data_IF_228061802614
#
_entry.id   IF_228061802614
#
_cell.length_a   1.000
_cell.length_b   1.000
_cell.length_c   1.000
_cell.angle_alpha   90.00
_cell.angle_beta   90.00
_cell.angle_gamma   90.00
#
_symmetry.space_group_name_H-M   'P 1'
#
loop_
_entity.id
_entity.type
_entity.pdbx_description
1 polymer ?
#
# COMPACT_ATOMS: atom_id res chain seq x y z
N UNK A 1 -23.20 6.37 -20.26
CA UNK A 1 -22.87 4.66 -19.75
C UNK A 1 -22.23 4.83 -18.72
N UNK A 2 -22.24 4.84 -17.50
CA UNK A 2 -21.76 4.41 -16.46
C UNK A 2 -20.88 3.07 -16.61
N UNK A 3 -20.18 2.60 -16.99
CA UNK A 3 -19.30 1.24 -16.87
C UNK A 3 -19.04 0.95 -15.55
N UNK A 4 -19.99 -0.11 -14.89
CA UNK A 4 -19.81 -0.58 -13.96
C UNK A 4 -17.96 -1.14 -13.52
N UNK A 5 -17.44 -0.43 -12.27
CA UNK A 5 -16.36 -0.30 -11.91
C UNK A 5 -16.02 -2.24 -11.19
N UNK A 6 -15.30 -2.67 -11.76
CA UNK A 6 -14.74 -4.23 -11.26
C UNK A 6 -14.52 -4.26 -10.19
N UNK A 7 -15.00 -4.75 -9.49
CA UNK A 7 -14.26 -5.47 -8.20
C UNK A 7 -13.00 -5.73 -8.16
N UNK A 8 -11.97 -5.33 -7.32
CA UNK A 8 -11.24 -6.00 -7.18
C UNK A 8 -10.65 -6.79 -6.03
N UNK A 9 -11.53 -6.47 -4.58
CA UNK A 9 -11.14 -7.21 -3.37
C UNK A 9 -12.39 -7.17 -2.77
N UNK A 10 -13.46 -7.77 -1.81
CA UNK A 10 -14.71 -7.44 -1.09
C UNK A 10 -14.51 -8.56 0.05
N UNK A 11 -14.38 -8.21 1.44
CA UNK A 11 -14.62 -8.21 2.32
C UNK A 11 -16.34 -8.28 2.92
N UNK A 12 -16.56 -9.85 3.42
CA UNK A 12 -18.14 -9.96 3.91
C UNK A 12 -17.76 -10.44 5.27
N UNK A 13 -18.48 -9.60 6.41
CA UNK A 13 -18.52 -9.91 7.72
C UNK A 13 -17.23 -10.06 8.57
N UNK A 14 -16.53 -9.79 8.05
CA UNK A 14 -14.83 -10.59 8.51
C UNK A 14 -14.91 -10.76 10.00
N UNK A 15 -14.24 -11.09 10.72
CA UNK A 15 -13.74 -11.44 11.95
C UNK A 15 -12.66 -12.19 12.19
N UNK A 16 -11.81 -11.65 13.11
CA UNK A 16 -10.54 -12.27 13.52
C UNK A 16 -9.96 -12.37 14.84
N UNK A 17 -9.83 -12.96 15.49
CA UNK A 17 -9.22 -13.03 16.86
C UNK A 17 -7.77 -13.92 16.95
N UNK A 18 -7.24 -13.58 17.70
CA UNK A 18 -5.96 -14.21 18.29
C UNK A 18 -6.12 -14.14 19.99
N UNK A 19 -5.76 -15.25 20.96
CA UNK A 19 -5.29 -15.36 22.13
C UNK A 19 -6.85 -14.86 22.28
N UNK A 20 -7.94 -15.55 22.07
CA UNK A 20 -9.24 -15.00 22.48
C UNK A 20 -9.33 -13.60 22.75
N UNK A 21 -8.71 -12.88 21.60
CA UNK A 21 -9.13 -11.22 21.93
C UNK A 21 -9.90 -11.20 20.61
N UNK A 22 -10.87 -10.69 19.89
CA UNK A 22 -11.10 -9.97 18.71
C UNK A 22 -10.44 -9.04 18.48
N UNK A 23 -9.69 -8.84 17.19
CA UNK A 23 -8.77 -7.93 16.45
C UNK A 23 -9.91 -7.16 15.70
N UNK A 24 -10.54 -7.86 15.13
CA UNK A 24 -11.35 -7.07 14.01
C UNK A 24 -12.48 -8.27 13.97
N UNK A 25 -13.93 -7.58 13.90
CA UNK A 25 -15.05 -8.17 14.16
C UNK A 25 -16.42 -7.58 13.21
N UNK A 26 -16.76 -8.04 12.58
CA UNK A 26 -17.99 -8.30 11.46
C UNK A 26 -17.84 -6.93 10.22
N UNK A 27 -16.67 -6.97 9.86
CA UNK A 27 -15.89 -5.61 8.90
C UNK A 27 -16.63 -6.11 7.38
N UNK A 28 -17.13 -5.63 6.66
CA UNK A 28 -17.38 -5.53 5.17
C UNK A 28 -17.01 -4.30 4.57
N UNK A 29 -16.41 -4.55 3.84
CA UNK A 29 -15.82 -3.60 2.54
C UNK A 29 -15.50 -4.15 0.99
N UNK A 30 -15.43 -3.17 0.28
CA UNK A 30 -14.99 -3.15 -1.01
C UNK A 30 -14.23 -2.21 -1.43
N UNK A 31 -13.78 -3.49 -2.57
CA UNK A 31 -12.57 -1.75 -3.21
C UNK A 31 -12.64 -2.62 -4.93
N UNK A 32 -13.05 -1.12 -5.34
CA UNK A 32 -12.84 -1.09 -6.90
C UNK A 32 -11.96 -0.45 -7.85
N UNK A 33 -11.89 -1.21 -9.46
CA UNK A 33 -10.82 -0.17 -9.93
C UNK A 33 -11.27 1.19 -9.71
N UNK A 34 -9.86 1.93 -10.24
CA UNK A 34 -10.23 3.33 -9.96
C UNK A 34 -10.85 4.13 -8.67
N UNK A 35 -10.57 3.42 -7.50
CA UNK A 35 -11.50 3.61 -6.16
C UNK A 35 -10.83 3.62 -5.28
N UNK A 36 -10.42 5.13 -4.24
CA UNK A 36 -9.82 4.79 -2.68
C UNK A 36 -11.05 4.60 -1.83
N UNK A 37 -11.10 3.47 -1.40
CA UNK A 37 -11.43 3.23 0.11
C UNK A 37 -10.66 3.63 1.20
N UNK A 38 -11.31 4.28 2.34
CA UNK A 38 -10.05 4.60 3.30
C UNK A 38 -10.38 3.66 4.62
N UNK A 39 -9.72 3.08 5.14
CA UNK A 39 -10.27 2.62 6.39
C UNK A 39 -9.77 4.07 7.62
N UNK A 40 -10.46 4.24 8.50
CA UNK A 40 -10.42 5.10 9.28
C UNK A 40 -10.85 4.69 10.62
N UNK A 41 -10.18 5.31 11.71
CA UNK A 41 -9.85 4.70 12.72
C UNK A 41 -8.84 5.48 14.41
N UNK A 42 -9.23 4.79 15.80
CA UNK A 42 -8.15 4.82 16.07
C UNK A 42 -7.24 4.05 16.45
N UNK A 43 -6.35 4.39 16.82
CA UNK A 43 -4.93 3.03 17.44
C UNK A 43 -5.64 2.03 17.89
N UNK A 44 -5.01 1.00 17.36
CA UNK A 44 -5.91 -0.67 18.13
C UNK A 44 -6.91 -1.51 17.46
N UNK A 45 -7.88 -0.42 16.56
CA UNK A 45 -9.23 -1.00 16.39
C UNK A 45 -9.00 -1.36 15.11
N UNK A 46 -7.89 -2.24 14.59
CA UNK A 46 -7.99 -3.49 13.97
C UNK A 46 -7.88 -2.88 12.03
N UNK A 47 -7.36 -1.47 11.83
CA UNK A 47 -6.98 -1.09 10.63
C UNK A 47 -6.27 -2.09 9.79
N UNK A 48 -4.57 -2.52 10.36
CA UNK A 48 -3.51 -2.68 10.02
C UNK A 48 -4.34 -4.41 9.97
N UNK A 49 -4.88 -4.95 10.57
CA UNK A 49 -5.11 -6.30 10.83
C UNK A 49 -6.08 -6.46 9.64
N UNK A 50 -7.12 -5.48 9.50
CA UNK A 50 -7.99 -5.58 8.21
C UNK A 50 -6.92 -5.97 6.88
N UNK A 51 -6.57 -4.88 6.93
CA UNK A 51 -5.52 -4.92 5.63
C UNK A 51 -4.76 -6.59 5.64
N UNK A 52 -3.98 -6.68 6.24
CA UNK A 52 -3.41 -7.92 6.32
C UNK A 52 -4.20 -9.39 6.03
N UNK A 53 -5.33 -9.36 6.74
CA UNK A 53 -6.71 -10.07 6.19
C UNK A 53 -6.99 -9.86 4.54
N UNK A 54 -7.18 -8.54 4.12
CA UNK A 54 -7.24 -8.40 2.85
C UNK A 54 -6.29 -9.12 1.67
N UNK A 55 -5.20 -8.84 2.69
CA UNK A 55 -4.10 -9.52 1.89
C UNK A 55 -3.75 -10.65 1.72
N UNK A 56 -4.49 -11.55 2.53
CA UNK A 56 -4.72 -13.18 3.17
C UNK A 56 -2.84 -13.70 3.53
N UNK A 57 -2.61 -12.43 4.25
CA UNK A 57 -1.76 -13.09 5.87
C UNK A 57 -2.11 -13.29 6.79
N UNK A 58 -3.37 -13.21 7.08
CA UNK A 58 -3.52 -14.01 8.16
C UNK A 58 -5.27 -14.40 7.35
N UNK A 59 -4.98 -16.59 7.80
CA UNK A 59 -6.51 -17.28 6.81
C UNK A 59 -7.25 -17.61 7.92
N UNK A 60 -6.99 -17.72 9.54
CA UNK A 60 -8.11 -18.34 10.05
C UNK A 60 -9.43 -17.22 10.44
N UNK A 61 -9.94 -16.90 9.65
CA UNK A 61 -10.80 -16.11 9.55
C UNK A 61 -12.57 -16.34 10.30
N UNK A 62 -13.21 -15.66 10.35
CA UNK A 62 -14.47 -15.57 10.35
C UNK A 62 -15.13 -15.04 8.91
N UNK A 63 -16.08 -15.32 8.26
CA UNK A 63 -16.50 -14.22 6.94
C UNK A 63 -15.95 -14.96 5.66
N UNK A 64 -15.95 -13.99 4.95
CA UNK A 64 -15.37 -14.02 3.10
C UNK A 64 -14.60 -12.98 2.89
N UNK A 65 -13.24 -13.36 2.52
CA UNK A 65 -12.77 -12.50 1.80
C UNK A 65 -12.51 -13.06 -0.03
N UNK A 66 -12.90 -12.09 -0.62
CA UNK A 66 -12.71 -12.22 -2.32
C UNK A 66 -11.89 -11.36 -3.08
N UNK A 67 -10.87 -11.79 -3.22
CA UNK A 67 -9.72 -11.42 -4.08
C UNK A 67 -10.30 -11.67 -5.76
N UNK A 68 -10.27 -10.75 -6.72
CA UNK A 68 -10.61 -10.68 -7.72
C UNK A 68 -9.48 -10.00 -8.77
N UNK A 69 -8.20 -10.14 -7.81
CA UNK A 69 -7.07 -9.77 -8.42
C UNK A 69 -5.63 -10.42 -7.81
N UNK A 70 -4.44 -11.07 -8.38
CA UNK A 70 -3.16 -11.55 -7.91
C UNK A 70 -2.22 -9.93 -7.77
N UNK A 71 -2.48 -9.17 -9.23
CA UNK A 71 -1.39 -7.98 -9.16
C UNK A 71 -1.41 -7.14 -7.85
N UNK A 72 -1.38 -7.32 -6.66
CA UNK A 72 -1.35 -6.44 -5.39
C UNK A 72 -0.23 -5.72 -4.93
N UNK A 73 0.08 -4.74 -5.00
CA UNK A 73 0.68 -3.91 -4.20
C UNK A 73 0.48 -3.75 -2.31
N UNK A 74 1.58 -3.71 -1.86
CA UNK A 74 1.82 -3.53 -0.34
C UNK A 74 2.57 -2.37 -0.15
N UNK A 75 2.30 -1.54 0.85
CA UNK A 75 3.51 -0.80 1.51
C UNK A 75 2.79 -0.67 3.28
N UNK A 76 3.54 -1.68 3.98
CA UNK A 76 2.98 -1.45 5.32
C UNK A 76 3.70 -0.02 6.33
N UNK A 77 2.92 -0.29 7.23
CA UNK A 77 3.23 0.58 8.16
C UNK A 77 4.94 0.76 8.62
N UNK A 78 5.14 -0.25 8.59
CA UNK A 78 6.50 -0.66 9.02
C UNK A 78 7.31 -1.38 8.44
N UNK A 79 8.68 -0.93 8.09
CA UNK A 79 9.58 -1.85 7.63
C UNK A 79 10.84 -1.94 8.42
N UNK A 80 11.33 -3.92 8.59
CA UNK A 80 12.33 -3.15 9.21
C UNK A 80 13.67 -3.61 8.37
N UNK A 81 14.70 -2.19 8.09
CA UNK A 81 15.62 -2.46 7.20
C UNK A 81 16.71 -1.88 8.20
N UNK A 82 17.84 -2.69 7.93
CA UNK A 82 19.24 -2.88 8.62
C UNK A 82 19.67 -1.52 7.61
N UNK A 83 19.69 -0.10 8.35
CA UNK A 83 20.60 0.99 7.64
C UNK A 83 22.06 1.38 7.71
N UNK A 84 22.84 0.52 8.49
CA UNK A 84 23.92 0.28 8.07
C UNK A 84 24.39 -0.12 6.67
N UNK A 85 23.25 -1.15 5.97
CA UNK A 85 23.76 -1.68 4.82
C UNK A 85 23.66 -0.28 3.67
N UNK A 86 24.44 -0.16 2.73
CA UNK A 86 24.57 1.03 1.91
C UNK A 86 23.66 0.63 0.82
N UNK A 87 22.41 0.13 0.78
CA UNK A 87 21.34 0.25 -0.10
C UNK A 87 21.41 1.00 -0.67
N UNK A 88 21.33 0.98 -2.34
CA UNK A 88 20.45 2.31 -2.89
C UNK A 88 19.05 2.07 -3.42
N UNK A 89 18.73 2.91 -3.54
CA UNK A 89 17.03 2.79 -4.03
C UNK A 89 17.04 1.61 -4.67
N UNK A 90 17.36 1.92 -6.51
CA UNK A 90 17.76 0.61 -7.59
C UNK A 90 17.55 -0.33 -6.87
N UNK A 91 18.76 -1.13 -5.87
CA UNK A 91 18.92 -1.75 -5.34
C UNK A 91 17.92 -2.58 -4.46
N UNK A 92 17.16 -1.65 -3.58
CA UNK A 92 15.91 -1.65 -2.73
C UNK A 92 15.02 -2.17 -3.65
N UNK A 93 14.57 -1.41 -4.59
CA UNK A 93 13.30 -1.32 -5.87
C UNK A 93 13.55 -3.32 -6.46
N UNK A 94 14.59 -3.40 -6.90
CA UNK A 94 15.24 -5.17 -7.64
C UNK A 94 14.62 -6.12 -6.39
N UNK A 95 14.64 -5.75 -5.03
CA UNK A 95 15.21 -6.86 -3.87
C UNK A 95 13.52 -7.94 -4.16
N UNK A 96 12.15 -7.27 -4.43
CA UNK A 96 11.26 -8.17 -4.26
C UNK A 96 10.59 -8.59 -5.93
N UNK A 97 9.98 -9.42 -6.81
CA UNK A 97 9.42 -9.33 -7.75
C UNK A 97 10.08 -9.11 -9.01
N UNK A 98 11.72 -8.93 -9.15
CA UNK A 98 12.57 -8.65 -10.45
C UNK A 98 11.75 -7.15 -11.20
N UNK A 99 11.02 -6.30 -10.87
CA UNK A 99 10.52 -5.36 -12.14
C UNK A 99 12.05 -4.86 -13.09
N UNK A 100 11.45 -4.67 -14.40
CA UNK A 100 12.36 -4.11 -15.44
C UNK A 100 12.84 -2.71 -15.13
N UNK A 101 14.02 -2.51 -15.51
CA UNK A 101 14.13 -0.98 -15.22
C UNK A 101 13.74 -0.24 -15.78
N UNK A 102 12.85 -0.62 -16.73
CA UNK A 102 11.62 0.69 -17.27
C UNK A 102 10.83 0.62 -16.41
N UNK A 103 9.89 -0.43 -15.82
CA UNK A 103 9.03 -0.42 -14.64
C UNK A 103 9.63 0.63 -13.31
N UNK A 104 10.73 0.43 -13.21
CA UNK A 104 11.47 0.58 -12.01
C UNK A 104 11.83 2.45 -12.62
N UNK A 105 12.34 2.49 -13.39
CA UNK A 105 12.10 4.22 -13.80
C UNK A 105 10.37 5.05 -13.57
N UNK A 106 9.47 4.43 -14.64
CA UNK A 106 8.44 5.02 -14.66
C UNK A 106 7.85 5.09 -12.97
N UNK A 107 8.09 3.77 -12.01
CA UNK A 107 7.40 4.17 -10.65
C UNK A 107 8.09 5.52 -9.81
N UNK A 108 9.36 5.21 -10.27
CA UNK A 108 10.32 6.33 -9.47
C UNK A 108 9.85 8.13 -10.02
N UNK A 109 9.69 8.07 -11.34
CA UNK A 109 9.02 9.53 -11.36
C UNK A 109 7.98 9.59 -11.30
N UNK A 110 6.98 8.95 -11.07
CA UNK A 110 5.93 8.56 -10.87
C UNK A 110 5.03 9.06 -9.62
N UNK A 111 6.35 8.92 -8.72
CA UNK A 111 6.31 9.32 -7.65
C UNK A 111 7.14 10.47 -7.20
N UNK A 112 7.92 11.12 -8.00
CA UNK A 112 8.60 12.28 -8.04
C UNK A 112 9.98 11.74 -7.29
N UNK A 113 10.50 10.37 -7.47
CA UNK A 113 11.97 10.23 -6.62
C UNK A 113 13.25 10.05 -7.73
N UNK A 114 12.48 9.94 -8.57
CA UNK A 114 13.62 9.24 -10.05
C UNK A 114 15.26 9.71 -9.77
N UNK A 115 15.28 11.34 -9.14
CA UNK A 115 16.58 11.66 -8.92
C UNK A 115 17.26 10.93 -8.17
N UNK A 116 15.99 10.08 -6.85
CA UNK A 116 17.10 9.34 -6.05
C UNK A 116 17.24 8.12 -5.88
N UNK A 117 17.39 7.39 -7.55
CA UNK A 117 17.96 6.19 -8.10
C UNK A 117 18.83 5.79 -7.52
N UNK A 118 19.82 6.67 -7.39
CA UNK A 118 21.27 6.03 -7.24
C UNK A 118 21.89 5.96 -5.61
N UNK A 119 20.94 7.15 -4.78
CA UNK A 119 21.36 7.53 -3.23
C UNK A 119 21.02 6.28 -2.39
N UNK A 120 21.77 6.17 -0.84
CA UNK A 120 21.38 5.27 -0.38
C UNK A 120 20.30 5.62 0.64
N UNK A 121 19.40 4.05 1.08
CA UNK A 121 18.58 4.45 1.43
C UNK A 121 18.29 5.50 2.72
N UNK A 122 19.77 5.22 3.49
CA UNK A 122 19.56 5.99 4.34
C UNK A 122 19.93 7.45 5.03
N UNK A 123 20.10 7.81 3.69
CA UNK A 123 20.71 9.03 3.41
C UNK A 123 19.38 10.11 2.84
N UNK A 124 18.21 9.05 2.96
CA UNK A 124 16.66 9.87 2.58
C UNK A 124 15.81 10.50 3.77
N UNK A 125 15.24 11.30 3.40
CA UNK A 125 14.41 11.66 4.32
C UNK A 125 13.32 10.79 4.82
N UNK A 126 12.25 10.96 5.73
CA UNK A 126 10.88 9.96 5.90
C UNK A 126 10.28 10.43 4.61
N UNK A 127 9.66 11.11 4.24
CA UNK A 127 8.91 11.50 3.02
C UNK A 127 9.46 10.80 1.61
N UNK A 128 11.15 11.01 0.91
CA UNK A 128 11.20 10.41 0.46
C UNK A 128 11.49 9.26 0.13
N UNK A 129 11.32 8.40 1.62
CA UNK A 129 12.01 7.35 1.56
C UNK A 129 10.20 6.35 1.63
N UNK A 130 9.09 7.20 1.88
CA UNK A 130 7.73 6.86 1.58
C UNK A 130 7.42 6.90 0.44
N UNK A 131 8.07 7.81 -0.46
CA UNK A 131 7.66 8.29 -1.95
C UNK A 131 8.31 6.21 -2.40
N UNK A 132 9.61 6.62 -2.19
CA UNK A 132 9.97 5.26 -2.72
C UNK A 132 9.41 4.11 -2.42
N UNK A 133 8.82 3.87 -1.22
CA UNK A 133 8.29 2.65 -0.81
C UNK A 133 6.86 2.25 -1.57
N UNK A 134 6.11 3.73 -2.12
CA UNK A 134 5.20 3.37 -2.71
C UNK A 134 5.23 3.28 -4.36
N UNK A 135 6.39 3.23 -5.12
CA UNK A 135 7.29 3.40 -6.03
C UNK A 135 7.23 2.06 -6.41
N UNK A 136 8.11 1.19 -5.22
CA UNK A 136 8.06 -0.26 -5.18
C UNK A 136 6.80 -0.87 -5.22
N UNK A 137 6.12 -0.82 -4.32
CA UNK A 137 4.84 -1.26 -4.23
C UNK A 137 4.30 -0.97 -5.64
N UNK A 138 4.52 0.10 -6.52
CA UNK A 138 3.59 0.37 -7.23
C UNK A 138 4.23 -0.33 -9.00
N UNK A 139 5.52 -0.53 -8.95
CA UNK A 139 6.64 -0.85 -10.28
C UNK A 139 6.16 -1.97 -11.10
N UNK A 140 5.10 -2.75 -10.76
CA UNK A 140 4.95 -3.86 -11.68
C UNK A 140 3.12 -3.73 -11.88
N UNK A 141 2.44 -2.17 -11.49
CA UNK A 141 1.34 -2.11 -12.18
C UNK A 141 0.11 -2.43 -11.62
N UNK A 142 0.31 -2.68 -10.34
CA UNK A 142 -0.57 -3.08 -9.66
C UNK A 142 -2.12 -3.13 -9.95
N UNK A 143 -3.20 -3.81 -9.87
CA UNK A 143 -4.58 -3.74 -9.70
C UNK A 143 -5.54 -2.91 -8.72
N UNK A 144 -4.20 -3.28 -7.47
CA UNK A 144 -5.12 -3.19 -6.01
C UNK A 144 -3.62 -2.73 -5.35
N UNK A 145 -3.89 -1.64 -4.42
CA UNK A 145 -2.45 -1.27 -3.94
C UNK A 145 -3.45 -0.74 -2.92
N UNK A 146 -2.31 -1.61 -1.41
CA UNK A 146 -3.08 -1.18 0.04
C UNK A 146 -1.94 -0.94 0.79
N UNK A 147 -2.14 0.70 1.19
CA UNK A 147 -1.50 1.40 1.98
C UNK A 147 -1.63 1.38 3.41
N UNK A 148 -1.07 0.70 4.22
CA UNK A 148 -0.72 0.94 5.61
C UNK A 148 -0.15 2.59 6.44
N UNK A 149 -1.30 3.15 6.87
CA UNK A 149 -0.26 4.90 7.13
C UNK A 149 0.95 5.07 6.26
N UNK A 150 0.32 5.23 5.10
CA UNK A 150 1.63 5.57 4.44
C UNK A 150 2.25 6.87 4.74
N UNK A 151 1.67 8.24 5.86
CA UNK A 151 1.74 9.25 6.08
C UNK A 151 2.62 9.42 7.31
N UNK A 152 2.82 8.17 8.18
CA UNK A 152 3.32 8.40 9.46
C UNK A 152 4.71 8.50 9.33
N UNK A 153 5.19 9.77 10.22
CA UNK A 153 6.58 10.26 9.98
C UNK A 153 7.17 11.17 9.15
N UNK A 154 6.22 11.75 8.19
CA UNK A 154 5.69 12.95 7.44
C UNK A 154 5.31 13.99 8.03
N UNK A 155 6.00 14.98 7.65
CA UNK A 155 5.49 16.55 8.06
C UNK A 155 4.19 17.23 7.52
N UNK A 156 3.44 17.69 7.55
CA UNK A 156 2.10 17.97 7.15
C UNK A 156 1.97 18.76 6.10
N UNK A 157 3.14 19.20 5.29
CA UNK A 157 2.76 19.72 4.06
C UNK A 157 3.32 18.61 3.06
N UNK A 158 4.35 17.57 3.66
CA UNK A 158 4.49 15.94 3.25
C UNK A 158 3.31 15.06 3.03
N UNK A 159 2.52 15.24 4.17
CA UNK A 159 0.97 14.36 3.73
C UNK A 159 0.10 14.75 3.07
N UNK A 160 0.14 16.36 3.18
CA UNK A 160 -0.89 17.06 2.03
C UNK A 160 -0.46 15.81 0.38
N UNK A 161 0.74 16.35 0.26
CA UNK A 161 1.33 16.01 -1.12
C UNK A 161 1.74 14.29 -1.48
N UNK A 162 1.55 13.94 -0.27
CA UNK A 162 1.73 12.56 -0.23
C UNK A 162 0.00 11.83 -0.88
N UNK A 163 -1.17 12.16 0.04
CA UNK A 163 -2.29 12.10 -0.43
C UNK A 163 -2.79 12.45 -1.97
N UNK A 164 -2.09 13.88 -2.77
CA UNK A 164 -2.39 14.58 -3.47
C UNK A 164 -1.18 12.91 -4.90
N UNK A 165 -0.13 12.59 -4.02
CA UNK A 165 0.44 11.18 -4.87
C UNK A 165 -0.57 10.20 -5.28
N UNK A 166 -1.01 9.76 -4.59
CA UNK A 166 -2.02 8.51 -3.99
C UNK A 166 -3.05 8.21 -4.87
N UNK A 167 -4.03 9.75 -5.03
CA UNK A 167 -4.78 9.85 -6.08
C UNK A 167 -4.15 10.06 -7.37
N UNK A 168 -3.13 10.46 -7.30
CA UNK A 168 -2.90 10.53 -9.08
C UNK A 168 -2.79 9.07 -9.20
N UNK A 169 -1.93 8.51 -8.03
CA UNK A 169 -1.73 6.48 -8.80
C UNK A 169 -2.90 6.08 -9.29
N UNK A 170 -3.54 6.01 -8.32
CA UNK A 170 -5.12 5.97 -8.53
C UNK A 170 -5.62 6.26 -9.89
N UNK A 171 -5.51 7.42 -10.22
CA UNK A 171 -5.80 7.86 -11.66
C UNK A 171 -4.90 7.57 -13.03
N UNK A 172 -3.82 7.25 -12.75
CA UNK A 172 -2.76 6.99 -13.87
C UNK A 172 -2.79 5.69 -14.08
N UNK A 173 -2.55 4.72 -12.78
CA UNK A 173 -2.65 3.57 -13.14
C UNK A 173 -3.86 2.68 -13.24
N UNK A 174 -5.01 3.55 -12.87
CA UNK A 174 -6.92 3.06 -12.95
C UNK A 174 -6.61 1.57 -12.11
N UNK A 175 -6.09 2.21 -10.86
CA UNK A 175 -6.01 0.44 -9.56
C UNK A 175 -6.87 1.28 -8.64
N UNK A 176 -7.35 0.00 -7.92
CA UNK A 176 -8.10 0.64 -6.52
C UNK A 176 -7.05 0.17 -5.71
N UNK A 177 -7.37 0.57 -4.67
CA UNK A 177 -6.39 1.24 -3.26
C UNK A 177 -7.50 1.32 -2.07
N UNK A 178 -7.03 0.33 -1.43
CA UNK A 178 -7.30 0.52 -0.01
C UNK A 178 -6.73 1.52 0.97
N UNK A 179 -6.59 2.21 1.64
CA UNK A 179 -5.60 3.26 1.99
C UNK A 179 -6.21 3.30 4.05
N UNK A 180 -4.99 2.92 4.68
CA UNK A 180 -5.52 3.05 6.40
C UNK A 180 -4.99 4.00 6.46
N UNK A 181 -6.04 5.20 7.50
CA UNK A 181 -5.58 5.91 8.09
C UNK A 181 -5.67 6.50 9.42
N UNK A 182 -5.47 7.37 10.13
CA UNK A 182 -5.61 7.87 11.41
C UNK A 182 -7.06 8.61 11.62
#
# INVERSE_FOLDING_TARGET
>A
MNKEKKTLLKLESVSFSKNNKWLVKGVSLEVKQGEIVTLIGPNGSGKSTTAKIALGIYKEIEGMVNKFTNKIGYVPQKISIDWTLPIRVIDFMSLTDEPTDEQINIALNLTGVGHLKNKSLGNLSGGEFQRVLIARAIAKQPDLLVLDEPVQGVDFKGEIALYELIKKISEELNCGILLISH
#
